data_IF_581856914007
#
_entry.id   IF_581856914007
#
_cell.length_a   1.000
_cell.length_b   1.000
_cell.length_c   1.000
_cell.angle_alpha   90.00
_cell.angle_beta   90.00
_cell.angle_gamma   90.00
#
_symmetry.space_group_name_H-M   'P 1'
#
loop_
_entity.id
_entity.type
_entity.pdbx_description
1 polymer ?
#
# COMPACT_ATOMS: atom_id res chain seq x y z
N UNK A 1 10.30 -4.84 21.82
CA UNK A 1 9.92 -4.86 20.74
C UNK A 1 9.47 -5.57 19.88
N UNK A 2 8.20 -5.69 19.60
CA UNK A 2 8.31 -6.55 18.27
C UNK A 2 7.95 -6.29 17.10
N UNK A 3 8.91 -7.21 16.06
CA UNK A 3 8.60 -6.75 15.00
C UNK A 3 8.47 -7.69 14.30
N UNK A 4 7.31 -7.02 12.84
CA UNK A 4 7.12 -8.14 12.14
C UNK A 4 7.05 -7.93 10.44
N UNK A 5 7.51 -8.35 9.52
CA UNK A 5 7.73 -8.39 8.08
C UNK A 5 6.53 -8.97 7.54
N UNK A 6 6.15 -8.49 6.51
CA UNK A 6 5.14 -9.23 5.79
C UNK A 6 5.15 -8.55 4.15
N UNK A 7 4.55 -9.22 3.62
CA UNK A 7 4.69 -8.57 1.78
C UNK A 7 3.14 -9.49 1.14
N UNK A 8 2.89 -8.64 0.42
CA UNK A 8 1.92 -8.39 -0.77
C UNK A 8 2.49 -8.52 -2.08
N UNK A 9 1.85 -9.23 -2.50
CA UNK A 9 2.08 -9.32 -4.25
C UNK A 9 0.82 -8.61 -4.84
N UNK A 10 0.96 -7.38 -5.89
CA UNK A 10 0.29 -6.84 -6.63
C UNK A 10 0.80 -7.03 -8.09
N UNK A 11 -0.10 -7.20 -8.86
CA UNK A 11 -0.57 -7.42 -10.28
C UNK A 11 -0.40 -5.65 -10.96
N UNK A 12 -0.22 -5.38 -11.75
CA UNK A 12 -0.12 -4.18 -12.54
C UNK A 12 -0.27 -4.54 -13.85
N UNK A 13 -1.12 -3.37 -14.10
CA UNK A 13 -1.35 -3.37 -16.18
C UNK A 13 0.07 -2.90 -16.90
N UNK A 14 0.59 -1.72 -15.74
CA UNK A 14 1.94 -0.85 -16.08
C UNK A 14 1.03 0.23 -16.92
N UNK A 15 1.66 0.95 -17.39
CA UNK A 15 1.61 2.92 -17.83
C UNK A 15 1.02 3.39 -16.61
N UNK A 16 1.84 3.60 -15.71
CA UNK A 16 1.22 4.33 -14.10
C UNK A 16 -0.21 3.76 -13.67
N UNK A 17 -0.30 2.73 -13.80
CA UNK A 17 -1.29 1.66 -13.03
C UNK A 17 -1.39 2.43 -11.32
N UNK A 18 -2.22 3.14 -11.32
CA UNK A 18 -2.65 3.08 -9.54
C UNK A 18 -3.63 2.16 -9.24
N UNK A 19 -2.78 1.38 -7.77
CA UNK A 19 -3.88 0.44 -7.25
C UNK A 19 -3.78 0.66 -5.70
N UNK A 20 -4.64 0.71 -5.39
CA UNK A 20 -4.96 1.54 -3.97
C UNK A 20 -5.09 -0.26 -3.32
N UNK A 21 -3.98 0.06 -2.34
CA UNK A 21 -3.48 -0.55 -1.25
C UNK A 21 -4.04 -0.88 0.18
N UNK A 22 -4.95 0.21 0.54
CA UNK A 22 -5.00 0.35 2.01
C UNK A 22 -6.06 -1.28 2.64
N UNK A 23 -6.73 -1.53 1.96
CA UNK A 23 -7.45 -3.16 2.41
C UNK A 23 -6.38 -4.08 2.68
N UNK A 24 -5.30 -4.08 1.82
CA UNK A 24 -3.92 -4.89 1.95
C UNK A 24 -3.52 -4.62 3.07
N UNK A 25 -3.00 -3.59 3.51
CA UNK A 25 -2.33 -3.05 4.64
C UNK A 25 -3.34 -3.50 6.19
N UNK A 26 -4.47 -2.75 6.05
CA UNK A 26 -5.10 -3.00 6.85
C UNK A 26 -5.24 -4.37 7.17
N UNK A 27 -5.31 -5.55 6.34
CA UNK A 27 -5.88 -6.92 6.59
C UNK A 27 -4.04 -7.51 7.48
N UNK A 28 -3.30 -7.03 6.76
CA UNK A 28 -1.80 -7.15 7.53
C UNK A 28 -1.71 -6.74 8.90
N UNK A 29 -2.05 -5.95 9.04
CA UNK A 29 -1.69 -4.65 10.25
C UNK A 29 -2.71 -5.68 11.19
N UNK A 30 -4.12 -5.83 10.99
CA UNK A 30 -5.08 -6.58 11.98
C UNK A 30 -4.55 -8.02 12.12
N UNK A 31 -4.00 -8.72 11.54
CA UNK A 31 -3.50 -10.22 11.84
C UNK A 31 -2.30 -10.20 12.66
N UNK A 32 -1.37 -8.62 13.23
CA UNK A 32 -0.41 -8.80 14.03
C UNK A 32 -0.56 -8.21 15.66
N UNK A 33 -1.69 -8.01 15.85
CA UNK A 33 -2.64 -7.71 17.21
C UNK A 33 -1.58 -6.32 17.86
N UNK A 34 -1.20 -6.06 17.16
CA UNK A 34 -0.32 -4.64 17.49
C UNK A 34 -1.64 -3.21 17.90
N UNK A 35 -1.49 -2.94 18.97
CA UNK A 35 -2.17 -2.20 18.84
C UNK A 35 -1.60 -0.36 18.31
N UNK A 36 -0.18 -0.39 19.05
CA UNK A 36 0.84 0.57 18.71
C UNK A 36 1.69 1.02 18.21
N UNK A 37 2.36 1.86 17.28
CA UNK A 37 3.58 1.24 16.85
C UNK A 37 3.77 1.83 15.27
N UNK A 38 4.96 1.60 14.59
CA UNK A 38 5.18 2.44 13.06
C UNK A 38 5.17 1.28 12.45
N UNK A 39 4.30 1.88 10.99
CA UNK A 39 4.04 0.79 9.83
C UNK A 39 5.51 1.37 8.67
N UNK A 40 6.04 1.02 8.28
CA UNK A 40 6.71 0.94 6.73
C UNK A 40 6.24 0.10 5.88
N UNK A 41 5.87 1.21 4.95
CA UNK A 41 5.30 0.69 3.81
C UNK A 41 6.06 0.52 2.32
N UNK A 42 6.98 -0.34 1.50
CA UNK A 42 8.03 0.46 0.37
C UNK A 42 7.49 -1.42 -0.50
N UNK A 43 7.91 -0.45 -1.75
CA UNK A 43 7.79 -1.26 -2.88
C UNK A 43 9.32 -1.82 -2.90
N UNK A 44 9.74 -3.23 -3.55
CA UNK A 44 10.64 -3.74 -3.85
C UNK A 44 10.76 -3.70 -5.50
N UNK A 45 11.91 -2.12 -5.77
CA UNK A 45 12.20 -2.06 -6.81
C UNK A 45 12.37 -0.78 -6.96
N UNK A 46 12.75 0.04 -8.14
CA UNK A 46 13.07 1.70 -8.58
C UNK A 46 12.01 2.37 -9.67
N UNK A 47 11.40 0.90 -10.16
CA UNK A 47 9.86 1.35 -11.02
C UNK A 47 8.49 1.31 -10.97
N UNK A 48 8.74 1.60 -9.21
CA UNK A 48 7.36 1.80 -8.40
C UNK A 48 7.27 2.48 -7.15
N UNK A 49 6.61 3.25 -6.64
CA UNK A 49 6.44 3.88 -5.31
C UNK A 49 5.30 4.12 -4.45
N UNK A 50 5.38 4.20 -3.07
CA UNK A 50 4.50 4.04 -2.60
C UNK A 50 3.71 5.39 -2.03
N UNK A 51 3.16 5.79 -2.38
CA UNK A 51 2.25 6.94 -1.50
C UNK A 51 1.04 6.84 -1.26
N UNK A 52 0.36 7.80 0.04
CA UNK A 52 -0.84 8.19 0.90
C UNK A 52 -1.28 9.34 0.22
N UNK A 53 -2.45 9.40 -0.98
CA UNK A 53 -3.06 10.66 -1.33
C UNK A 53 -4.84 10.57 -0.50
N UNK A 54 -5.51 11.34 -0.53
CA UNK A 54 -6.82 11.30 -0.26
C UNK A 54 -7.95 10.71 -1.58
N UNK A 55 -8.31 9.73 -0.76
CA UNK A 55 -9.37 9.19 -2.30
C UNK A 55 -10.88 10.23 -1.84
N UNK A 56 -10.67 10.16 -3.51
CA UNK A 56 -12.28 11.26 -4.04
C UNK A 56 -12.92 10.37 -4.88
N UNK A 57 -14.31 9.46 -4.54
CA UNK A 57 -15.05 8.99 -5.13
C UNK A 57 -15.45 9.69 -6.48
N UNK A 58 -15.52 9.29 -7.75
CA UNK A 58 -16.09 9.91 -8.88
C UNK A 58 -15.33 10.76 -9.57
N UNK A 59 -14.00 10.39 -9.56
CA UNK A 59 -12.62 10.86 -10.34
C UNK A 59 -11.74 9.58 -10.75
N UNK A 60 -11.50 9.42 -11.60
CA UNK A 60 -10.98 7.78 -12.10
C UNK A 60 -9.79 7.57 -11.58
N UNK A 61 -8.59 8.64 -11.68
CA UNK A 61 -7.75 8.04 -11.23
C UNK A 61 -6.98 9.60 -10.44
N UNK A 62 -7.57 9.23 -8.78
CA UNK A 62 -5.95 9.76 -7.42
C UNK A 62 -6.38 8.80 -6.56
N UNK A 63 -5.16 7.57 -6.79
CA UNK A 63 -4.79 6.63 -5.02
C UNK A 63 -3.97 6.90 -4.65
N UNK A 64 -3.79 6.41 -3.41
CA UNK A 64 -3.09 6.24 -2.47
C UNK A 64 -2.35 5.21 -2.74
N UNK A 65 -1.56 4.99 -3.86
CA UNK A 65 -1.37 3.91 -4.83
C UNK A 65 0.11 3.50 -4.51
N UNK A 66 0.27 2.77 -5.19
CA UNK A 66 1.50 2.07 -5.58
C UNK A 66 1.61 2.55 -7.06
N UNK A 67 2.34 3.63 -6.97
CA UNK A 67 2.75 4.37 -8.66
C UNK A 67 3.98 3.71 -9.15
N UNK A 68 3.41 2.53 -10.44
CA UNK A 68 4.66 2.15 -11.13
C UNK A 68 4.67 2.87 -12.40
#
# INVERSE_FOLDING_TARGET
MKVITDSVNISTQGNTDIIDVTRQVENLLHKTGLKEGNLSVFVLGSTAGVTSIKYEPGKQKTEAGIMI
#
